data_IF_150227956070
#
_entry.id   IF_150227956070
#
_cell.length_a   1.000
_cell.length_b   1.000
_cell.length_c   1.000
_cell.angle_alpha   90.00
_cell.angle_beta   90.00
_cell.angle_gamma   90.00
#
_symmetry.space_group_name_H-M   'P 1'
#
loop_
_entity.id
_entity.type
_entity.pdbx_description
1 polymer ?
#
# COMPACT_ATOMS: atom_id res chain seq x y z
N UNK A 1 -18.31 16.12 -27.26
CA UNK A 1 -17.42 14.85 -27.01
C UNK A 1 -16.17 14.99 -26.24
N UNK A 2 -16.37 14.14 -25.26
CA UNK A 2 -15.57 13.25 -24.15
C UNK A 2 -13.78 14.80 -23.81
N UNK A 3 -14.00 15.28 -22.96
CA UNK A 3 -12.92 16.11 -22.68
C UNK A 3 -12.14 15.27 -21.47
N UNK A 4 -10.74 14.64 -22.09
CA UNK A 4 -9.97 13.59 -21.64
C UNK A 4 -9.47 14.07 -20.69
N UNK A 5 -9.94 14.46 -19.06
CA UNK A 5 -9.53 14.57 -17.67
C UNK A 5 -8.23 14.09 -17.31
N UNK A 6 -7.18 14.55 -17.78
CA UNK A 6 -5.62 13.65 -17.36
C UNK A 6 -5.35 14.31 -16.05
N UNK A 7 -5.46 13.51 -14.99
CA UNK A 7 -5.08 13.39 -13.92
C UNK A 7 -3.44 13.61 -13.82
N UNK A 8 -2.76 14.60 -13.60
CA UNK A 8 -1.15 14.66 -13.50
C UNK A 8 -0.63 13.34 -12.41
N UNK A 9 0.07 12.67 -12.53
CA UNK A 9 1.12 11.98 -11.10
C UNK A 9 1.94 12.24 -10.95
N UNK A 10 2.00 13.06 -9.50
CA UNK A 10 3.44 13.34 -8.85
C UNK A 10 4.20 12.40 -7.99
N UNK A 11 5.15 13.11 -7.98
CA UNK A 11 5.94 12.81 -7.15
C UNK A 11 5.79 12.50 -5.90
N UNK A 12 4.82 12.68 -5.40
CA UNK A 12 4.50 12.07 -4.22
C UNK A 12 3.91 10.77 -4.13
N UNK A 13 2.40 10.62 -5.37
CA UNK A 13 1.36 9.81 -6.17
C UNK A 13 2.45 7.97 -6.43
N UNK A 14 3.73 8.77 -6.87
CA UNK A 14 4.73 7.61 -7.23
C UNK A 14 5.09 7.13 -6.71
N UNK A 15 5.68 7.78 -4.69
CA UNK A 15 6.19 7.30 -3.62
C UNK A 15 5.09 6.48 -2.52
N UNK A 16 3.91 7.04 -2.53
CA UNK A 16 2.83 6.43 -2.00
C UNK A 16 2.94 5.23 -2.79
N UNK A 17 2.83 4.56 -4.10
CA UNK A 17 2.11 3.46 -5.33
C UNK A 17 4.00 2.62 -4.67
N UNK A 18 4.98 3.45 -4.47
CA UNK A 18 6.27 2.64 -3.83
C UNK A 18 6.03 1.83 -2.68
N UNK A 19 5.75 2.54 -1.68
CA UNK A 19 5.75 2.26 0.06
C UNK A 19 4.12 1.39 0.04
N UNK A 20 3.22 1.29 -1.11
CA UNK A 20 2.16 0.50 -1.09
C UNK A 20 2.00 -0.61 -1.33
N UNK A 21 3.27 -0.74 -2.28
CA UNK A 21 3.29 -1.79 -3.03
C UNK A 21 4.68 -2.96 -2.04
N UNK A 22 5.42 -1.95 -1.54
CA UNK A 22 6.35 -2.62 -0.52
C UNK A 22 5.60 -3.13 0.67
N UNK A 23 4.37 -2.34 1.19
CA UNK A 23 4.18 -3.04 2.26
C UNK A 23 3.09 -3.97 2.39
N UNK A 24 2.42 -4.11 1.10
CA UNK A 24 1.58 -5.36 0.84
C UNK A 24 2.43 -6.60 0.39
N UNK A 25 3.62 -6.71 0.07
CA UNK A 25 4.73 -7.49 -0.05
C UNK A 25 4.80 -8.71 0.97
N UNK A 26 5.64 -9.35 0.11
CA UNK A 26 6.11 -10.36 1.08
C UNK A 26 7.41 -9.71 2.01
N UNK A 27 7.90 -8.25 1.83
CA UNK A 27 8.86 -7.59 2.18
C UNK A 27 8.92 -7.35 3.57
N UNK A 28 7.02 -7.32 3.84
CA UNK A 28 6.51 -6.76 5.38
C UNK A 28 6.78 -7.75 6.40
N UNK A 29 6.70 -9.10 6.36
CA UNK A 29 7.23 -10.12 7.02
C UNK A 29 9.07 -9.98 7.52
N UNK A 30 9.78 -9.41 6.53
CA UNK A 30 11.16 -9.69 6.68
C UNK A 30 12.19 -8.50 6.98
N UNK A 31 11.66 -7.15 6.59
CA UNK A 31 12.62 -5.85 6.46
C UNK A 31 11.52 -5.14 7.50
N UNK A 32 12.44 -3.84 7.64
CA UNK A 32 11.88 -2.63 8.55
C UNK A 32 11.69 -1.57 6.84
N UNK A 33 12.81 -2.10 6.18
CA UNK A 33 12.88 -0.92 5.09
C UNK A 33 12.86 -2.14 3.66
N UNK A 34 12.16 -1.57 2.45
CA UNK A 34 12.54 -2.40 1.52
C UNK A 34 12.61 -1.46 -0.10
N UNK A 35 13.25 -2.22 -1.12
CA UNK A 35 13.02 -1.66 -1.99
C UNK A 35 11.78 -1.89 -2.98
N UNK A 36 11.67 -0.22 -3.51
CA UNK A 36 10.48 -0.60 -4.17
C UNK A 36 10.48 -0.38 -5.96
N UNK A 37 10.36 -0.34 -7.43
CA UNK A 37 10.50 0.84 -8.11
C UNK A 37 9.49 0.91 -8.87
N UNK A 38 9.38 1.30 -9.70
CA UNK A 38 8.37 1.87 -10.66
C UNK A 38 9.21 2.50 -12.18
N UNK A 39 8.22 2.00 -13.59
CA UNK A 39 8.61 2.38 -14.52
C UNK A 39 7.42 2.54 -15.22
N UNK A 40 7.84 3.19 -16.75
CA UNK A 40 6.67 3.59 -17.43
C UNK A 40 5.86 2.57 -18.25
N UNK A 41 5.03 2.92 -18.45
CA UNK A 41 3.91 1.78 -19.42
C UNK A 41 4.75 1.20 -20.50
N UNK A 42 5.37 1.98 -21.37
CA UNK A 42 6.12 1.51 -22.58
C UNK A 42 7.02 0.90 -22.52
N UNK A 43 7.67 0.63 -20.95
CA UNK A 43 8.88 -0.39 -20.93
C UNK A 43 8.34 -1.53 -20.21
N UNK A 44 7.39 -2.04 -20.29
CA UNK A 44 6.34 -3.04 -19.96
C UNK A 44 6.23 -3.95 -20.90
N UNK A 45 6.84 -4.95 -21.83
CA UNK A 45 5.91 -5.72 -22.46
C UNK A 45 5.94 -7.56 -22.24
N UNK A 46 4.70 -8.02 -22.70
CA UNK A 46 5.08 -9.45 -22.65
C UNK A 46 5.31 -10.22 -24.10
N UNK A 47 6.11 -9.37 -24.74
CA UNK A 47 6.78 -10.23 -25.88
C UNK A 47 7.83 -10.43 -25.96
N UNK A 48 8.68 -11.60 -25.52
CA UNK A 48 10.14 -12.35 -25.32
C UNK A 48 10.95 -11.70 -26.14
N UNK A 49 12.54 -11.85 -26.19
CA UNK A 49 13.18 -11.90 -27.14
C UNK A 49 13.28 -13.19 -27.94
N UNK A 50 13.49 -13.16 -29.26
CA UNK A 50 13.89 -14.52 -30.10
C UNK A 50 14.30 -15.47 -29.30
N UNK A 51 14.00 -16.73 -29.66
CA UNK A 51 14.91 -17.78 -27.92
C UNK A 51 14.35 -17.94 -26.44
N UNK A 52 13.81 -16.39 -26.01
CA UNK A 52 13.31 -16.60 -24.85
C UNK A 52 11.80 -17.07 -24.57
N UNK A 53 11.51 -17.70 -23.35
CA UNK A 53 10.82 -17.97 -22.66
C UNK A 53 10.10 -16.60 -22.03
N UNK A 54 8.59 -16.29 -22.25
CA UNK A 54 8.03 -15.36 -21.02
C UNK A 54 6.61 -16.30 -19.93
N UNK A 55 7.24 -16.70 -18.92
CA UNK A 55 6.35 -17.64 -18.13
C UNK A 55 4.50 -16.71 -17.92
N UNK A 56 3.71 -17.49 -18.13
CA UNK A 56 2.21 -16.91 -17.92
C UNK A 56 1.89 -16.26 -16.40
N UNK A 57 1.97 -14.74 -17.23
CA UNK A 57 1.58 -13.94 -16.19
C UNK A 57 2.50 -13.23 -15.63
N UNK A 58 4.40 -13.52 -15.88
CA UNK A 58 5.29 -12.71 -16.20
C UNK A 58 4.98 -11.69 -17.02
N UNK A 59 6.14 -10.21 -16.75
CA UNK A 59 6.60 -9.17 -17.92
C UNK A 59 7.95 -9.30 -18.17
N UNK A 60 8.08 -8.54 -19.21
CA UNK A 60 9.72 -7.79 -18.74
C UNK A 60 9.68 -6.59 -18.93
N UNK A 61 10.13 -5.71 -18.11
CA UNK A 61 10.72 -4.51 -18.12
C UNK A 61 11.89 -3.91 -18.99
N UNK A 62 12.22 -3.20 -19.28
CA UNK A 62 13.07 -2.70 -20.25
C UNK A 62 13.34 -1.41 -19.82
N UNK A 63 14.68 -0.88 -19.90
CA UNK A 63 15.23 0.17 -19.69
C UNK A 63 15.88 0.85 -18.37
N UNK A 64 15.31 1.98 -18.20
CA UNK A 64 16.24 2.39 -16.46
C UNK A 64 14.42 1.72 -16.03
N UNK A 65 15.42 1.11 -14.52
CA UNK A 65 14.01 1.56 -13.22
C UNK A 65 14.22 2.66 -12.73
N UNK A 66 13.34 3.32 -11.76
CA UNK A 66 13.00 3.94 -11.09
C UNK A 66 12.82 3.69 -9.44
N UNK A 67 13.90 3.33 -8.74
CA UNK A 67 13.88 3.10 -7.50
C UNK A 67 13.68 3.73 -6.14
N UNK A 68 12.87 3.41 -5.02
CA UNK A 68 12.33 4.30 -3.94
C UNK A 68 12.38 3.44 -2.75
N UNK A 69 13.15 3.73 -1.66
CA UNK A 69 13.43 3.20 -0.65
C UNK A 69 12.13 3.45 0.36
N UNK A 70 11.41 2.31 0.81
CA UNK A 70 10.14 2.07 1.23
C UNK A 70 10.34 1.81 2.97
N UNK A 71 10.38 2.83 3.94
CA UNK A 71 10.01 2.14 5.63
C UNK A 71 8.95 1.38 5.28
N UNK A 72 8.89 0.85 5.83
CA UNK A 72 7.48 -0.49 6.31
C UNK A 72 6.73 0.09 7.09
N UNK A 73 5.76 1.20 6.64
CA UNK A 73 4.91 1.80 7.99
C UNK A 73 3.80 1.87 7.07
N UNK A 74 2.38 1.81 7.79
CA UNK A 74 1.29 2.10 7.05
C UNK A 74 0.81 2.57 8.18
N UNK A 75 -0.97 3.40 7.66
CA UNK A 75 -1.89 3.94 8.38
C UNK A 75 -3.13 3.23 7.79
N UNK A 76 -3.82 2.66 8.93
CA UNK A 76 -5.20 2.27 8.58
C UNK A 76 -5.95 3.02 9.06
N UNK A 77 -6.96 3.42 8.41
CA UNK A 77 -7.94 4.89 9.33
C UNK A 77 -9.11 4.61 8.42
N UNK A 78 -10.20 5.44 8.88
CA UNK A 78 -11.89 5.86 8.71
C UNK A 78 -11.48 6.94 7.23
N UNK A 79 -12.46 6.16 6.02
CA UNK A 79 -12.92 7.37 5.28
C UNK A 79 -14.18 7.83 4.64
N UNK A 80 -14.36 8.27 4.53
CA UNK A 80 -15.81 8.69 3.80
C UNK A 80 -16.01 9.08 2.67
N UNK A 81 -16.43 7.78 1.71
CA UNK A 81 -16.78 7.76 0.46
C UNK A 81 -18.35 8.01 0.40
N UNK A 82 -18.43 8.98 -0.65
CA UNK A 82 -20.47 9.13 -1.30
C UNK A 82 -21.32 8.98 0.22
N UNK A 83 -20.80 9.71 1.62
CA UNK A 83 -21.44 9.80 2.44
C UNK A 83 -21.16 7.78 3.52
N UNK A 84 -20.58 6.63 2.94
CA UNK A 84 -20.04 5.76 3.15
C UNK A 84 -19.09 5.97 4.31
N UNK A 85 -19.14 5.35 5.33
CA UNK A 85 -18.03 5.00 5.82
C UNK A 85 -16.94 3.54 5.82
N UNK A 86 -15.86 3.86 5.73
CA UNK A 86 -14.84 2.48 5.15
C UNK A 86 -13.71 3.00 5.65
N UNK A 87 -13.14 1.20 5.93
CA UNK A 87 -11.57 1.51 6.16
C UNK A 87 -10.73 1.55 5.27
N UNK A 88 -9.61 1.99 5.04
CA UNK A 88 -8.56 1.72 4.38
C UNK A 88 -7.30 1.73 5.17
N UNK A 89 -6.20 1.41 4.14
CA UNK A 89 -4.97 0.74 4.78
C UNK A 89 -4.41 1.29 3.65
N UNK A 90 -3.45 2.32 4.15
CA UNK A 90 -2.47 2.96 2.83
C UNK A 90 -1.16 3.50 3.44
N UNK A 91 -0.09 4.16 2.44
CA UNK A 91 0.89 5.15 2.84
C UNK A 91 0.19 6.14 3.73
N UNK A 92 1.48 6.69 4.91
CA UNK A 92 1.32 7.61 5.95
C UNK A 92 0.68 9.37 5.31
N UNK A 93 1.29 9.45 4.16
CA UNK A 93 1.03 10.80 3.37
C UNK A 93 -0.62 10.74 2.92
N UNK A 94 -1.33 9.65 2.84
CA UNK A 94 -2.45 9.16 2.22
C UNK A 94 -3.41 9.22 3.41
N UNK A 95 -3.39 8.22 4.01
CA UNK A 95 -4.29 8.13 5.34
C UNK A 95 -3.91 9.61 6.51
N UNK A 96 -3.10 10.08 6.53
CA UNK A 96 -3.06 11.62 7.34
C UNK A 96 -3.92 12.43 6.37
N UNK A 97 -3.52 11.94 4.54
CA UNK A 97 -4.76 13.32 3.85
C UNK A 97 -6.51 12.90 4.30
N UNK A 98 -6.68 11.70 4.37
CA UNK A 98 -8.13 11.45 3.84
C UNK A 98 -9.05 10.80 4.63
N UNK A 99 -7.95 10.57 6.35
CA UNK A 99 -8.62 10.07 7.45
C UNK A 99 -8.35 11.02 8.85
N UNK A 100 -9.70 11.46 9.23
CA UNK A 100 -9.84 12.15 10.44
C UNK A 100 -9.07 10.96 12.15
N UNK A 101 -9.35 9.90 11.48
CA UNK A 101 -8.99 9.08 12.74
C UNK A 101 -7.91 8.14 12.26
N UNK A 102 -6.80 7.37 12.51
CA UNK A 102 -6.36 6.60 11.49
C UNK A 102 -5.36 5.86 12.92
N UNK A 103 -4.53 4.68 13.13
CA UNK A 103 -4.09 4.08 13.84
C UNK A 103 -2.70 4.14 12.56
N UNK A 104 -1.16 3.62 13.31
CA UNK A 104 -0.09 3.64 12.15
C UNK A 104 0.54 2.33 13.08
N UNK A 105 0.94 1.41 11.72
CA UNK A 105 1.33 0.22 11.89
C UNK A 105 2.43 -0.15 11.38
N UNK A 106 3.65 -1.07 11.83
CA UNK A 106 4.66 -1.50 11.29
C UNK A 106 4.87 -2.96 11.47
N UNK A 107 5.92 -3.55 11.04
CA UNK A 107 6.32 -5.37 11.04
C UNK A 107 6.62 -5.54 12.82
N UNK A 108 5.82 -6.44 13.07
CA UNK A 108 5.99 -6.87 14.55
C UNK A 108 5.44 -7.88 14.80
N UNK A 109 5.06 -8.38 16.06
CA UNK A 109 5.28 -9.84 16.10
C UNK A 109 3.58 -9.95 16.95
N UNK A 110 2.48 -9.32 16.64
CA UNK A 110 1.14 -9.51 17.04
C UNK A 110 0.67 -10.30 15.65
N UNK A 111 -0.24 -10.72 15.62
CA UNK A 111 -1.07 -11.69 14.54
C UNK A 111 -1.94 -11.11 14.12
N UNK A 112 -2.23 -10.88 12.37
CA UNK A 112 -3.09 -9.58 12.33
C UNK A 112 -4.54 -10.49 13.38
N UNK A 113 -5.29 -11.31 13.42
CA UNK A 113 -5.94 -11.42 14.15
C UNK A 113 -6.20 -10.72 15.23
N UNK A 114 -5.54 -10.67 16.66
CA UNK A 114 -4.71 -9.88 17.38
C UNK A 114 -4.93 -8.14 17.12
N UNK A 115 -4.19 -7.93 16.12
CA UNK A 115 -3.90 -6.20 15.98
C UNK A 115 -5.22 -5.52 15.32
N UNK A 116 -5.84 -6.68 14.10
CA UNK A 116 -7.26 -5.99 14.04
C UNK A 116 -8.25 -5.85 15.19
N UNK A 117 -8.63 -6.55 16.24
CA UNK A 117 -9.37 -6.48 17.20
C UNK A 117 -8.85 -4.98 18.00
N UNK A 118 -7.94 -4.83 18.39
CA UNK A 118 -7.11 -3.77 18.98
C UNK A 118 -7.53 -2.42 18.29
N UNK A 119 -7.21 -2.67 16.79
CA UNK A 119 -7.82 -1.47 16.13
C UNK A 119 -8.80 -1.18 15.46
N UNK A 120 -9.66 -2.01 15.75
CA UNK A 120 -11.07 -1.65 15.49
C UNK A 120 -11.46 -1.24 16.83
N UNK A 121 -11.41 -1.71 17.78
CA UNK A 121 -11.67 -0.68 19.20
C UNK A 121 -11.70 0.55 18.56
N UNK A 122 -10.38 1.00 18.49
CA UNK A 122 -9.65 2.52 18.45
C UNK A 122 -10.64 3.22 16.98
N UNK A 123 -10.76 2.33 16.08
CA UNK A 123 -11.46 2.88 14.83
C UNK A 123 -12.93 3.13 15.08
N UNK A 124 -13.84 1.94 16.09
CA UNK A 124 -14.67 1.59 16.34
C UNK A 124 -15.71 1.04 14.95
N UNK A 125 -14.78 -0.09 14.48
CA UNK A 125 -15.11 -0.72 13.07
C UNK A 125 -15.21 -2.05 13.55
N UNK A 126 -15.39 -3.40 12.72
CA UNK A 126 -15.19 -4.65 12.84
C UNK A 126 -13.78 -5.17 12.65
N UNK A 127 -13.50 -6.25 13.85
CA UNK A 127 -12.21 -6.81 13.14
C UNK A 127 -12.15 -7.50 12.07
N UNK A 128 -12.98 -7.77 11.48
CA UNK A 128 -12.80 -8.44 10.02
C UNK A 128 -13.13 -7.38 8.67
N UNK A 129 -13.32 -6.69 8.78
CA UNK A 129 -12.80 -4.91 8.09
C UNK A 129 -11.84 -4.51 7.97
N UNK A 130 -11.04 -4.59 9.29
CA UNK A 130 -9.49 -4.33 9.88
C UNK A 130 -8.55 -5.37 8.81
N UNK A 131 -9.16 -6.25 9.12
CA UNK A 131 -8.00 -7.57 8.57
C UNK A 131 -7.97 -7.88 7.27
N UNK A 132 -9.14 -6.99 6.56
CA UNK A 132 -9.01 -6.98 5.32
C UNK A 132 -8.08 -5.98 4.48
N UNK A 133 -7.55 -4.65 5.38
CA UNK A 133 -6.78 -4.19 5.18
C UNK A 133 -5.38 -3.94 5.47
N UNK A 134 -5.43 -5.08 6.36
CA UNK A 134 -3.54 -4.90 6.85
C UNK A 134 -2.55 -5.78 5.88
N UNK A 135 -1.57 -5.09 6.13
CA UNK A 135 -0.43 -5.98 5.34
C UNK A 135 -0.22 -7.36 5.93
N UNK A 136 0.50 -8.04 4.62
CA UNK A 136 0.80 -9.51 5.36
C UNK A 136 1.81 -9.63 6.51
N UNK A 137 1.08 -10.86 7.41
CA UNK A 137 2.18 -11.17 8.48
C UNK A 137 1.63 -10.58 9.81
N UNK A 138 2.87 -10.66 10.71
CA UNK A 138 2.44 -9.79 11.66
C UNK A 138 2.80 -8.02 11.96
N UNK A 139 2.16 -7.73 12.96
CA UNK A 139 2.28 -5.96 13.00
C UNK A 139 2.69 -6.00 14.37
N UNK A 140 2.77 -4.55 14.54
CA UNK A 140 2.71 -3.76 15.59
C UNK A 140 2.01 -2.46 15.53
N UNK A 141 1.39 -1.68 16.51
CA UNK A 141 0.98 -0.74 16.14
C UNK A 141 1.96 0.45 17.26
N UNK A 142 1.92 1.72 16.44
CA UNK A 142 3.49 2.39 16.81
C UNK A 142 2.71 3.79 17.35
N UNK A 143 1.44 4.58 16.75
CA UNK A 143 1.06 5.34 17.08
C UNK A 143 -0.79 5.46 16.53
N UNK A 144 -1.39 5.62 17.14
CA UNK A 144 -2.48 6.31 16.94
C UNK A 144 -3.16 7.47 17.38
N UNK A 145 -3.78 8.45 16.33
CA UNK A 145 -3.82 9.99 15.80
C UNK A 145 -4.74 10.32 15.68
N UNK A 146 -5.49 10.94 15.98
CA UNK A 146 -7.51 12.06 15.56
C UNK A 146 -6.71 13.09 15.20
N UNK A 147 -7.52 13.58 14.01
CA UNK A 147 -7.57 15.26 13.73
C UNK A 147 -8.73 15.47 14.62
#
# INVERSE_FOLDING_TARGET
NVNNGTIPITEQSLKEGCIFSACYSRSWKQYAEAQAYWVLPEQVSKTPQSGEFVPRGAFIIRGKRNYCTCKMQLGIGRISIHNTQKIMGGPLSAIKKWCDHYVIIEPGTKKSSTIAKEIAEVLKETPTQVQQVLPPGESRIISISKK
#
